data_IF_300808643427
#
_entry.id   IF_300808643427
#
_cell.length_a   1.000
_cell.length_b   1.000
_cell.length_c   1.000
_cell.angle_alpha   90.00
_cell.angle_beta   90.00
_cell.angle_gamma   90.00
#
_symmetry.space_group_name_H-M   'P 1'
#
loop_
_entity.id
_entity.type
_entity.pdbx_description
1 polymer ?
#
# COMPACT_ATOMS: atom_id res chain seq x y z
N UNK A 1 27.48 22.96 -17.94
CA UNK A 1 27.70 21.84 -17.66
C UNK A 1 26.08 21.39 -16.92
N UNK A 2 25.06 22.01 -16.60
CA UNK A 2 24.06 22.11 -16.12
C UNK A 2 22.36 21.00 -16.48
N UNK A 3 22.59 20.68 -17.77
CA UNK A 3 21.74 20.23 -18.33
C UNK A 3 20.90 18.92 -17.72
N UNK A 4 22.35 17.95 -17.72
CA UNK A 4 22.00 16.48 -17.23
C UNK A 4 21.51 16.81 -16.03
N UNK A 5 21.78 17.31 -15.02
CA UNK A 5 21.47 17.45 -13.87
C UNK A 5 19.53 18.03 -13.36
N UNK A 6 19.49 18.50 -14.34
CA UNK A 6 17.95 18.54 -14.39
C UNK A 6 16.97 17.78 -14.91
N UNK A 7 17.46 16.97 -16.09
CA UNK A 7 16.68 16.17 -16.40
C UNK A 7 17.24 14.85 -15.64
N UNK A 8 17.91 14.64 -15.03
CA UNK A 8 17.92 13.52 -14.16
C UNK A 8 16.71 13.93 -13.02
N UNK A 9 16.67 15.31 -12.29
CA UNK A 9 15.96 15.47 -10.65
C UNK A 9 14.61 15.72 -11.73
N UNK A 10 14.04 15.90 -13.09
CA UNK A 10 13.19 15.94 -13.03
C UNK A 10 12.52 14.42 -13.34
N UNK A 11 13.44 13.58 -14.16
CA UNK A 11 13.14 12.07 -14.16
C UNK A 11 12.81 11.29 -12.76
N UNK A 12 13.88 11.47 -11.60
CA UNK A 12 13.43 10.99 -10.68
C UNK A 12 11.91 11.34 -9.90
N UNK A 13 11.53 13.08 -10.07
CA UNK A 13 10.04 12.79 -9.60
C UNK A 13 9.27 12.36 -10.37
N UNK A 14 9.18 11.71 -11.62
CA UNK A 14 8.44 11.05 -12.17
C UNK A 14 8.21 9.80 -11.53
N UNK A 15 9.46 9.14 -11.25
CA UNK A 15 9.67 7.87 -11.48
C UNK A 15 8.86 8.06 -9.64
N UNK A 16 9.25 8.54 -8.89
CA UNK A 16 8.17 8.75 -7.16
C UNK A 16 6.87 8.95 -7.43
N UNK A 17 6.12 10.21 -8.43
CA UNK A 17 5.12 10.25 -9.18
C UNK A 17 4.27 9.51 -9.52
N UNK A 18 4.97 7.99 -10.41
CA UNK A 18 4.19 7.20 -10.56
C UNK A 18 4.20 5.73 -9.89
N UNK A 19 5.54 5.78 -8.99
CA UNK A 19 4.96 4.93 -7.59
C UNK A 19 4.22 5.34 -6.71
N UNK A 20 3.95 6.31 -6.25
CA UNK A 20 3.11 7.11 -5.49
C UNK A 20 1.61 7.02 -6.09
N UNK A 21 1.26 7.05 -7.38
CA UNK A 21 0.01 7.07 -7.95
C UNK A 21 -0.51 5.79 -8.05
N UNK A 22 0.44 4.93 -8.30
CA UNK A 22 0.55 3.02 -8.09
C UNK A 22 -0.21 2.71 -7.18
N UNK A 23 0.51 3.26 -5.93
CA UNK A 23 0.18 2.95 -4.56
C UNK A 23 -1.17 3.44 -3.93
N UNK A 24 -1.26 4.16 -4.46
CA UNK A 24 -2.80 5.32 -4.03
C UNK A 24 -4.01 4.45 -5.08
N UNK A 25 -3.51 4.66 -6.50
CA UNK A 25 -4.68 3.39 -7.42
C UNK A 25 -5.08 2.04 -6.29
N UNK A 26 -3.41 1.10 -5.94
CA UNK A 26 -4.29 0.28 -5.44
C UNK A 26 -4.88 0.09 -4.00
N UNK A 27 -4.31 1.18 -3.35
CA UNK A 27 -5.11 1.23 -1.90
C UNK A 27 -6.58 1.94 -2.33
N UNK A 28 -7.01 2.90 -3.08
CA UNK A 28 -8.19 3.07 -3.42
C UNK A 28 -9.46 2.23 -3.99
N UNK A 29 -8.69 1.62 -4.96
CA UNK A 29 -8.99 0.19 -5.40
C UNK A 29 -9.10 -1.17 -4.79
N UNK A 30 -8.85 -1.44 -3.95
CA UNK A 30 -8.54 -2.47 -2.65
C UNK A 30 -7.72 -3.97 -3.88
N UNK A 31 -6.69 -3.17 -4.61
CA UNK A 31 -6.36 -4.16 -5.71
C UNK A 31 -4.97 -4.06 -5.63
N UNK A 32 -4.17 -5.38 -5.23
CA UNK A 32 -2.61 -5.40 -5.41
C UNK A 32 -2.03 -4.84 -6.59
N UNK A 33 -1.41 -3.45 -6.42
CA UNK A 33 -0.89 -2.77 -7.34
C UNK A 33 0.67 -2.09 -7.23
N UNK A 34 1.73 -2.92 -8.10
CA UNK A 34 2.90 -2.51 -7.64
C UNK A 34 3.45 -1.71 -7.84
N UNK A 35 4.46 -0.93 -7.25
CA UNK A 35 5.12 0.65 -7.49
C UNK A 35 5.74 0.62 -9.28
N UNK A 36 6.22 -0.53 -9.34
CA UNK A 36 6.93 -0.76 -10.46
C UNK A 36 5.83 -1.09 -11.63
N UNK A 37 5.95 -0.41 -13.13
CA UNK A 37 5.50 -1.09 -14.29
C UNK A 37 5.55 -2.87 -14.14
N UNK A 38 4.62 -3.58 -14.62
CA UNK A 38 4.58 -5.31 -14.29
C UNK A 38 5.77 -4.96 -15.90
N UNK A 39 6.57 -6.15 -15.75
CA UNK A 39 7.65 -6.85 -16.68
C UNK A 39 6.60 -7.49 -17.88
N UNK A 40 5.89 -8.46 -17.31
CA UNK A 40 4.62 -9.61 -17.86
C UNK A 40 3.50 -9.09 -17.94
N UNK A 41 2.94 -9.43 -18.87
CA UNK A 41 1.66 -8.74 -19.08
C UNK A 41 0.38 -9.83 -18.10
N UNK A 42 0.52 -10.69 -17.06
CA UNK A 42 -0.04 -11.43 -16.27
C UNK A 42 -0.11 -11.12 -14.74
N UNK A 43 1.13 -9.88 -14.46
CA UNK A 43 1.52 -9.41 -13.38
C UNK A 43 0.60 -8.04 -12.39
N UNK A 44 -0.76 -8.08 -13.18
CA UNK A 44 -1.61 -7.46 -12.57
C UNK A 44 -1.58 -5.50 -12.78
N UNK A 45 -2.40 -4.99 -13.03
CA UNK A 45 -2.62 -3.65 -13.47
C UNK A 45 -1.68 -2.68 -14.35
N UNK A 46 -2.02 -1.47 -14.46
CA UNK A 46 -1.80 -1.00 -15.09
C UNK A 46 -0.29 -0.91 -15.71
N UNK A 47 -0.05 -1.17 -17.05
CA UNK A 47 1.32 -1.18 -17.66
C UNK A 47 2.08 0.44 -17.72
N UNK A 48 1.23 1.23 -18.13
CA UNK A 48 1.63 2.40 -18.88
C UNK A 48 1.00 3.47 -18.18
N UNK A 49 2.07 4.82 -17.74
CA UNK A 49 1.76 5.85 -16.71
C UNK A 49 0.22 6.37 -17.23
N UNK A 50 -0.43 6.35 -18.82
CA UNK A 50 -1.46 6.37 -19.55
C UNK A 50 -2.40 5.81 -18.46
N UNK A 51 -2.38 4.49 -18.35
CA UNK A 51 -3.30 3.50 -17.48
C UNK A 51 -3.31 3.84 -16.79
N UNK A 52 -2.54 4.13 -15.24
CA UNK A 52 -2.69 4.51 -14.16
C UNK A 52 -3.44 5.91 -13.75
N UNK A 53 -2.58 6.54 -14.65
CA UNK A 53 -3.85 8.29 -14.42
C UNK A 53 -5.48 7.69 -15.09
N UNK A 54 -5.96 6.97 -16.47
CA UNK A 54 -7.02 6.57 -16.77
C UNK A 54 -7.72 6.11 -15.40
N UNK A 55 -6.94 5.28 -14.70
CA UNK A 55 -8.07 4.33 -13.79
C UNK A 55 -7.90 5.42 -12.48
N UNK A 56 -7.15 5.94 -12.13
CA UNK A 56 -7.64 6.93 -11.21
C UNK A 56 -8.55 8.23 -11.03
N UNK A 57 -8.44 8.51 -12.97
CA UNK A 57 -9.53 9.19 -13.05
C UNK A 57 -11.31 8.48 -12.96
N UNK A 58 -11.39 7.10 -12.92
CA UNK A 58 -12.46 6.61 -12.50
C UNK A 58 -12.64 6.30 -11.10
N UNK A 59 -12.03 7.08 -10.30
CA UNK A 59 -12.09 7.07 -8.95
C UNK A 59 -11.77 8.44 -8.33
N UNK A 60 -13.32 8.88 -7.95
CA UNK A 60 -13.65 10.28 -8.14
C UNK A 60 -13.21 10.78 -6.63
N UNK A 61 -13.55 10.18 -5.23
CA UNK A 61 -12.58 10.42 -3.95
C UNK A 61 -11.42 10.72 -4.49
N UNK A 62 -10.22 9.62 -5.36
CA UNK A 62 -9.05 9.72 -5.20
C UNK A 62 -8.45 10.95 -5.63
N UNK A 63 -9.41 11.30 -7.29
CA UNK A 63 -9.22 12.62 -7.44
C UNK A 63 -9.21 13.67 -6.60
N UNK A 64 -10.11 13.84 -5.84
CA UNK A 64 -10.73 14.46 -5.14
C UNK A 64 -9.30 15.12 -4.16
N UNK A 65 -9.10 13.89 -3.36
CA UNK A 65 -7.93 13.88 -2.12
C UNK A 65 -6.56 14.41 -3.09
N UNK A 66 -6.08 14.19 -4.57
CA UNK A 66 -4.91 14.66 -4.85
C UNK A 66 -5.19 16.24 -5.36
N UNK A 67 -6.13 16.51 -4.70
CA UNK A 67 -6.78 17.77 -4.97
C UNK A 67 -7.24 18.65 -6.02
N UNK A 68 -8.19 18.30 -6.48
CA UNK A 68 -8.72 18.61 -7.98
C UNK A 68 -10.05 18.20 -7.79
N UNK A 69 -11.24 19.17 -8.03
CA UNK A 69 -12.30 19.63 -8.48
C UNK A 69 -13.04 18.96 -9.43
N UNK A 70 -12.65 18.00 -10.08
CA UNK A 70 -13.23 17.51 -11.11
C UNK A 70 -11.90 16.35 -12.07
N UNK A 71 -12.61 15.46 -12.68
CA UNK A 71 -12.04 14.73 -14.02
C UNK A 71 -11.63 15.38 -14.91
N UNK A 72 -12.20 16.79 -15.34
CA UNK A 72 -11.13 17.60 -16.48
C UNK A 72 -10.80 18.22 -15.95
N UNK A 73 -10.58 18.66 -14.66
CA UNK A 73 -9.48 19.73 -13.66
C UNK A 73 -8.02 18.21 -13.56
N UNK A 74 -8.47 17.34 -13.38
CA UNK A 74 -7.36 16.24 -13.38
C UNK A 74 -6.82 15.71 -14.54
N UNK A 75 -7.67 15.84 -15.62
CA UNK A 75 -7.10 15.96 -17.08
C UNK A 75 -5.82 16.73 -17.58
N UNK A 76 -6.23 18.06 -17.25
CA UNK A 76 -5.84 19.13 -17.64
C UNK A 76 -4.31 19.22 -16.34
N UNK A 77 -4.35 18.70 -15.35
CA UNK A 77 -3.77 18.90 -14.62
C UNK A 77 -2.40 18.06 -14.69
N UNK A 78 -2.47 16.94 -15.58
CA UNK A 78 -1.87 15.54 -15.32
C UNK A 78 -1.06 14.81 -17.02
N UNK A 79 -2.25 15.70 -17.88
CA UNK A 79 -1.88 15.38 -19.11
C UNK A 79 -0.64 15.67 -19.48
N UNK A 80 0.13 16.53 -19.29
CA UNK A 80 1.51 16.96 -19.44
C UNK A 80 2.28 15.43 -18.92
N UNK A 81 2.13 15.07 -17.81
CA UNK A 81 3.05 14.04 -17.34
C UNK A 81 3.43 13.03 -18.18
N UNK A 82 2.28 12.36 -18.85
CA UNK A 82 3.00 11.41 -20.00
C UNK A 82 3.98 11.30 -21.24
N UNK A 83 3.66 13.00 -21.36
CA UNK A 83 4.63 13.32 -22.33
C UNK A 83 5.93 13.49 -21.74
N UNK A 84 6.17 14.21 -21.04
CA UNK A 84 7.21 14.77 -19.88
C UNK A 84 7.79 13.50 -20.40
N UNK A 85 7.54 12.79 -19.39
CA UNK A 85 8.30 10.78 -19.18
C UNK A 85 8.18 10.05 -20.54
N UNK A 86 7.75 10.34 -21.78
CA UNK A 86 8.33 10.06 -22.85
C UNK A 86 9.20 10.75 -23.33
N UNK A 87 9.23 11.77 -23.05
CA UNK A 87 10.56 12.69 -23.79
C UNK A 87 11.74 12.26 -23.07
N UNK A 88 11.81 13.00 -21.90
CA UNK A 88 13.01 12.47 -21.56
C UNK A 88 13.45 10.83 -21.12
N UNK A 89 12.89 9.75 -21.52
CA UNK A 89 13.07 8.26 -21.68
C UNK A 89 13.59 8.07 -23.05
N UNK A 90 13.27 9.15 -23.74
CA UNK A 90 13.81 9.14 -25.34
C UNK A 90 15.56 10.18 -25.02
N UNK A 91 15.86 10.71 -24.45
CA UNK A 91 17.14 11.32 -23.59
C UNK A 91 16.79 13.17 -24.08
N UNK A 92 15.53 13.21 -24.46
CA UNK A 92 15.47 14.76 -24.41
C UNK A 92 14.68 16.02 -23.43
N UNK A 93 15.05 16.98 -22.98
CA UNK A 93 15.17 18.20 -22.13
C UNK A 93 14.01 18.52 -21.56
N UNK A 94 13.66 18.82 -20.78
CA UNK A 94 12.25 19.48 -20.45
C UNK A 94 12.04 20.64 -21.15
N UNK A 95 13.03 21.51 -21.82
CA UNK A 95 12.90 22.63 -22.98
C UNK A 95 12.68 21.74 -23.60
N UNK A 96 12.18 20.50 -24.61
CA UNK A 96 12.20 20.55 -25.54
C UNK A 96 10.33 20.15 -25.84
N UNK A 97 9.28 20.64 -24.67
CA UNK A 97 8.46 20.58 -24.54
C UNK A 97 7.65 22.19 -23.92
N UNK A 98 8.52 23.02 -23.70
CA UNK A 98 8.20 24.56 -23.35
C UNK A 98 8.85 25.57 -24.46
N UNK A 99 8.17 26.17 -24.98
CA UNK A 99 8.34 27.59 -25.89
C UNK A 99 10.01 28.20 -25.27
N UNK A 100 9.99 28.01 -23.55
CA UNK A 100 10.16 29.30 -22.81
C UNK A 100 11.01 28.59 -21.65
N UNK A 101 11.83 28.89 -20.88
CA UNK A 101 12.38 28.30 -19.40
C UNK A 101 11.04 28.83 -18.11
N UNK A 102 9.98 30.01 -18.73
CA UNK A 102 8.93 29.81 -17.87
C UNK A 102 7.61 28.94 -17.37
N UNK A 103 7.67 28.08 -18.93
CA UNK A 103 7.26 26.96 -19.19
C UNK A 103 7.71 25.77 -18.57
N UNK A 104 9.04 25.45 -18.51
CA UNK A 104 9.75 24.45 -18.23
C UNK A 104 8.91 24.30 -16.08
N UNK A 105 9.57 25.57 -15.68
CA UNK A 105 9.96 25.70 -14.16
C UNK A 105 8.15 25.70 -13.85
N UNK A 106 7.30 25.94 -14.31
CA UNK A 106 5.67 25.53 -13.94
C UNK A 106 5.50 24.53 -14.32
N UNK A 107 6.07 23.88 -15.34
CA UNK A 107 6.08 21.47 -15.12
C UNK A 107 6.60 21.30 -13.98
N UNK A 108 7.64 21.80 -13.73
CA UNK A 108 8.81 21.19 -12.48
C UNK A 108 7.57 21.18 -10.84
N UNK A 109 7.10 23.22 -10.80
CA UNK A 109 6.33 23.35 -9.51
C UNK A 109 5.32 22.57 -9.89
N UNK A 110 4.43 22.27 -10.93
CA UNK A 110 3.23 21.07 -10.76
C UNK A 110 3.48 19.79 -10.38
N UNK A 111 4.49 19.13 -10.78
CA UNK A 111 5.92 17.71 -10.38
C UNK A 111 5.21 18.12 -9.41
N UNK A 112 6.05 18.69 -8.63
CA UNK A 112 6.65 18.91 -7.06
C UNK A 112 5.59 18.81 -6.43
N UNK A 113 4.42 19.46 -6.58
CA UNK A 113 3.07 19.91 -5.93
C UNK A 113 2.33 18.48 -5.97
N UNK A 114 2.26 17.70 -6.93
CA UNK A 114 1.97 16.78 -7.10
C UNK A 114 2.29 15.74 -6.27
N UNK A 115 4.08 15.45 -6.69
CA UNK A 115 4.48 14.58 -5.52
C UNK A 115 4.51 14.44 -4.01
N UNK A 116 4.23 16.09 -3.85
CA UNK A 116 4.15 16.70 -2.51
C UNK A 116 3.13 15.79 -1.46
N UNK A 117 1.57 16.49 -2.80
CA UNK A 117 0.14 15.64 -3.12
C UNK A 117 0.23 14.46 -2.48
N UNK A 118 0.84 13.19 -3.22
CA UNK A 118 0.84 12.23 -3.04
C UNK A 118 1.72 11.81 -1.65
N UNK A 119 2.74 12.32 -1.46
CA UNK A 119 3.43 11.95 0.12
C UNK A 119 2.32 12.08 1.08
N UNK A 120 1.60 12.92 1.22
CA UNK A 120 1.02 13.51 1.99
C UNK A 120 -0.23 12.86 2.08
N UNK A 121 -0.74 12.39 1.17
CA UNK A 121 -1.66 11.10 1.20
C UNK A 121 -1.34 10.08 1.38
N UNK A 122 -0.05 9.57 1.56
CA UNK A 122 0.34 8.16 1.58
C UNK A 122 0.84 7.96 2.97
N UNK A 123 0.70 9.07 3.83
CA UNK A 123 1.51 8.85 4.98
C UNK A 123 -0.60 9.24 5.80
N UNK A 124 -1.27 9.84 5.66
CA UNK A 124 -2.72 10.28 6.17
C UNK A 124 -3.85 9.42 5.31
N UNK A 125 -3.91 7.86 5.25
CA UNK A 125 -4.89 7.53 4.63
C UNK A 125 -5.57 6.61 5.70
N UNK A 126 -6.72 7.11 5.69
CA UNK A 126 -7.93 7.11 6.43
C UNK A 126 -8.22 5.73 6.43
N UNK A 127 -8.62 5.84 4.78
CA UNK A 127 -9.04 4.21 4.37
C UNK A 127 -8.05 3.40 4.57
N UNK A 128 -7.14 3.35 4.72
CA UNK A 128 -6.31 1.91 4.99
C UNK A 128 -6.89 1.42 6.35
N UNK A 129 -6.97 2.23 7.18
CA UNK A 129 -7.21 2.08 8.46
C UNK A 129 -8.60 1.51 8.68
N UNK A 130 -9.48 1.86 7.54
CA UNK A 130 -11.24 1.31 7.94
C UNK A 130 -10.89 -0.12 6.71
N UNK A 131 -10.14 -0.20 5.87
CA UNK A 131 -9.63 -1.52 5.14
C UNK A 131 -8.64 -2.51 6.19
N UNK A 132 -8.21 -1.80 7.00
CA UNK A 132 -7.51 -2.48 8.41
C UNK A 132 -8.57 -3.28 8.96
N UNK A 133 -9.80 -2.25 9.50
CA UNK A 133 -10.83 -2.91 10.84
C UNK A 133 -11.45 -3.66 9.67
N UNK A 134 -11.51 -3.69 8.49
CA UNK A 134 -12.79 -4.59 7.82
C UNK A 134 -12.32 -5.92 7.66
N UNK A 135 -11.02 -6.33 7.90
CA UNK A 135 -10.18 -7.11 7.38
C UNK A 135 -10.86 -8.32 8.37
N UNK A 136 -10.80 -9.62 7.70
CA UNK A 136 -11.44 -10.93 8.41
C UNK A 136 -9.65 -11.71 7.92
N UNK A 137 -9.76 -12.28 9.63
CA UNK A 137 -8.88 -13.00 10.05
C UNK A 137 -9.24 -14.91 9.75
N UNK A 138 -8.56 -15.45 8.99
CA UNK A 138 -8.69 -17.02 8.52
C UNK A 138 -7.70 -17.67 8.74
N UNK A 139 -7.99 -19.35 8.98
CA UNK A 139 -6.64 -19.87 9.32
C UNK A 139 -7.46 -20.85 7.98
N UNK A 140 -6.82 -21.07 6.76
CA UNK A 140 -6.71 -22.13 5.44
C UNK A 140 -6.29 -23.57 6.24
N UNK A 141 -6.66 -24.66 6.48
CA UNK A 141 -6.03 -25.67 6.70
C UNK A 141 -7.01 -26.74 5.54
N UNK A 142 -7.62 -28.03 6.46
CA UNK A 142 -8.35 -28.85 5.56
C UNK A 142 -9.44 -28.10 5.40
N UNK A 143 -10.36 -27.26 6.35
CA UNK A 143 -11.34 -26.25 6.02
C UNK A 143 -11.39 -24.82 6.45
N UNK A 144 -11.50 -24.46 5.84
CA UNK A 144 -11.82 -22.20 6.15
C UNK A 144 -12.33 -22.22 7.77
N UNK A 145 -11.46 -21.80 8.25
CA UNK A 145 -12.02 -21.05 9.70
C UNK A 145 -11.67 -19.88 10.10
N UNK A 146 -13.21 -19.01 10.18
CA UNK A 146 -13.20 -17.41 10.24
C UNK A 146 -12.63 -17.35 11.76
N UNK A 147 -11.86 -16.50 12.04
CA UNK A 147 -11.08 -15.58 13.59
C UNK A 147 -11.99 -14.51 13.94
N UNK A 148 -12.27 -13.63 12.94
CA UNK A 148 -12.76 -12.26 12.98
C UNK A 148 -13.12 -12.33 11.41
N UNK A 149 -14.37 -12.14 11.28
CA UNK A 149 -15.50 -11.57 10.09
C UNK A 149 -16.44 -12.72 10.91
N UNK A 150 -17.99 -12.50 9.61
CA UNK A 150 -19.10 -13.02 10.06
C UNK A 150 -18.82 -14.76 10.05
N UNK A 151 -19.39 -15.18 11.02
CA UNK A 151 -19.46 -16.61 11.19
C UNK A 151 -18.08 -16.85 11.76
N UNK A 152 -17.56 -16.09 12.68
CA UNK A 152 -16.18 -16.54 13.46
C UNK A 152 -16.62 -17.35 14.85
N UNK A 153 -15.71 -18.44 14.71
CA UNK A 153 -15.80 -19.57 15.91
C UNK A 153 -14.95 -18.97 16.94
N UNK A 154 -14.61 -19.76 18.03
CA UNK A 154 -14.01 -19.56 19.15
C UNK A 154 -12.41 -19.73 18.67
N UNK A 155 -11.76 -18.53 19.55
CA UNK A 155 -10.20 -18.77 19.06
C UNK A 155 -9.45 -19.70 19.60
N UNK A 156 -8.74 -20.39 19.05
CA UNK A 156 -8.48 -21.41 18.57
C UNK A 156 -6.46 -21.44 20.35
N UNK A 157 -5.89 -19.92 20.38
CA UNK A 157 -5.28 -19.91 21.05
C UNK A 157 -5.90 -19.06 22.23
N UNK A 158 -5.30 -18.56 23.55
CA UNK A 158 -5.20 -18.20 24.20
C UNK A 158 -5.09 -16.22 24.06
N UNK A 159 -5.66 -15.39 24.31
CA UNK A 159 -5.95 -14.13 24.11
C UNK A 159 -5.04 -13.23 25.26
N UNK A 160 -4.53 -12.33 24.79
CA UNK A 160 -4.32 -11.61 23.39
C UNK A 160 -3.63 -12.13 22.07
N UNK A 161 -4.02 -12.37 20.96
CA UNK A 161 -3.54 -13.20 20.14
C UNK A 161 -3.13 -12.17 18.67
N UNK A 162 -1.94 -11.69 18.58
CA UNK A 162 -2.04 -10.47 17.93
C UNK A 162 -1.89 -11.45 16.08
N UNK A 163 -2.10 -10.77 15.18
CA UNK A 163 -1.79 -10.93 13.83
C UNK A 163 -0.67 -10.09 13.12
N UNK A 164 0.18 -11.33 12.64
CA UNK A 164 1.58 -10.51 11.95
C UNK A 164 1.39 -10.69 10.69
N UNK A 165 2.00 -10.48 9.53
CA UNK A 165 2.49 -10.29 8.50
C UNK A 165 3.77 -9.73 8.00
N UNK A 166 4.34 -10.25 7.21
CA UNK A 166 5.89 -9.84 6.41
C UNK A 166 5.46 -8.75 4.79
N UNK A 167 4.32 -9.70 4.64
CA UNK A 167 3.96 -9.01 3.03
C UNK A 167 3.89 -7.65 3.23
N UNK A 168 3.74 -7.27 1.80
CA UNK A 168 3.84 -5.64 1.52
C UNK A 168 4.14 -4.91 2.09
N UNK A 169 5.27 -4.57 2.79
CA UNK A 169 5.82 -3.67 3.58
C UNK A 169 4.93 -2.55 3.07
N UNK A 170 4.11 -1.64 4.38
CA UNK A 170 3.76 -0.30 3.98
C UNK A 170 2.86 -0.29 2.90
N UNK A 171 2.27 -1.43 2.85
CA UNK A 171 1.15 -1.40 1.73
C UNK A 171 1.72 -1.74 0.24
N UNK A 172 3.36 -1.80 -0.04
CA UNK A 172 3.94 -2.05 -0.77
C UNK A 172 3.80 -3.10 -1.74
N UNK A 173 3.01 -3.43 -2.96
CA UNK A 173 3.07 -4.77 -3.39
C UNK A 173 4.28 -5.20 -4.00
N UNK A 174 4.73 -6.21 -3.65
CA UNK A 174 6.54 -6.93 -3.85
C UNK A 174 5.41 -7.99 -4.85
N UNK A 175 6.70 -8.64 -5.17
CA UNK A 175 6.64 -10.23 -5.76
C UNK A 175 6.53 -11.18 -4.45
N UNK A 176 5.40 -12.09 -5.28
CA UNK A 176 5.55 -13.48 -4.77
C UNK A 176 6.90 -14.17 -3.72
N UNK A 177 7.70 -13.81 -4.59
CA UNK A 177 9.13 -14.48 -4.34
C UNK A 177 9.58 -13.61 -3.07
N UNK A 178 9.87 -12.38 -3.17
CA UNK A 178 10.06 -11.47 -1.95
C UNK A 178 9.14 -11.56 -0.92
N UNK A 179 8.08 -11.17 -0.78
CA UNK A 179 7.09 -11.58 0.05
C UNK A 179 7.14 -12.99 0.82
N UNK A 180 7.29 -14.49 0.32
CA UNK A 180 7.81 -15.53 0.61
C UNK A 180 8.95 -15.03 1.54
N UNK A 181 10.23 -15.20 1.19
CA UNK A 181 11.19 -14.53 1.85
C UNK A 181 11.05 -13.97 3.04
N UNK A 182 10.03 -12.92 2.79
CA UNK A 182 10.42 -12.37 4.27
C UNK A 182 9.17 -12.86 5.30
N UNK A 183 8.21 -13.68 4.71
CA UNK A 183 7.20 -14.69 5.59
C UNK A 183 7.89 -15.27 6.20
N UNK A 184 8.69 -16.50 5.75
CA UNK A 184 9.77 -17.65 6.12
C UNK A 184 10.47 -16.78 7.37
N UNK A 185 11.62 -15.08 6.88
CA UNK A 185 12.10 -14.74 7.91
C UNK A 185 11.10 -14.14 9.29
N UNK A 186 9.88 -13.95 9.38
CA UNK A 186 9.39 -13.46 10.25
C UNK A 186 8.83 -14.96 11.03
N UNK A 187 8.82 -16.07 9.99
CA UNK A 187 8.54 -17.69 10.84
C UNK A 187 10.30 -17.94 11.80
N UNK A 188 11.05 -17.69 10.95
CA UNK A 188 11.83 -18.21 11.84
C UNK A 188 12.47 -17.17 12.87
N UNK A 189 12.07 -15.80 13.11
CA UNK A 189 12.00 -14.85 14.12
C UNK A 189 11.03 -15.67 15.54
N UNK A 190 9.82 -16.07 15.12
CA UNK A 190 9.01 -16.55 15.78
C UNK A 190 9.15 -17.62 16.53
N UNK A 191 10.11 -18.77 15.90
CA UNK A 191 10.56 -20.03 16.20
C UNK A 191 11.66 -19.48 17.52
N UNK A 192 12.61 -18.75 17.30
CA UNK A 192 13.09 -18.47 18.35
C UNK A 192 12.74 -17.33 19.43
N UNK A 193 11.12 -17.49 19.83
CA UNK A 193 10.95 -16.81 21.35
C UNK A 193 9.93 -17.48 21.48
N UNK A 194 9.55 -17.44 23.12
CA UNK A 194 8.95 -18.43 23.86
C UNK A 194 6.98 -18.21 23.02
N UNK A 195 6.91 -18.34 22.19
CA UNK A 195 5.64 -18.11 21.76
C UNK A 195 4.64 -19.00 21.21
N UNK A 196 3.27 -18.94 20.98
CA UNK A 196 2.65 -20.14 20.55
C UNK A 196 2.23 -18.94 18.90
N UNK A 197 1.98 -19.92 17.68
CA UNK A 197 1.61 -19.51 16.41
C UNK A 197 1.64 -20.27 15.65
N UNK A 198 0.52 -19.39 14.91
CA UNK A 198 -0.16 -20.61 13.63
C UNK A 198 -0.65 -19.42 12.66
N UNK A 199 -0.64 -20.31 11.25
CA UNK A 199 -0.45 -20.02 10.32
C UNK A 199 -2.07 -19.35 9.83
N UNK A 200 -2.11 -17.98 9.42
CA UNK A 200 -3.19 -17.27 9.40
C UNK A 200 -3.79 -16.76 7.69
N UNK A 201 -4.41 -16.02 7.52
CA UNK A 201 -4.32 -15.20 6.26
C UNK A 201 -5.38 -13.65 6.93
N UNK A 202 -5.06 -12.74 6.68
CA UNK A 202 -5.40 -11.41 6.27
C UNK A 202 -6.17 -11.24 4.95
N UNK A 203 -7.59 -11.51 4.96
CA UNK A 203 -8.24 -11.22 4.05
C UNK A 203 -9.32 -10.09 3.74
N UNK A 204 -9.24 -8.81 2.84
CA UNK A 204 -10.19 -8.04 2.20
C UNK A 204 -11.76 -8.26 2.30
N UNK A 205 -12.77 -7.87 2.44
CA UNK A 205 -14.45 -8.85 2.85
C UNK A 205 -14.61 -9.21 1.00
N UNK A 206 -13.84 -8.64 0.08
CA UNK A 206 -14.44 -8.83 -1.03
C UNK A 206 -13.09 -10.16 -1.70
N UNK A 207 -12.65 -10.36 -0.48
CA UNK A 207 -11.22 -11.34 -1.09
C UNK A 207 -10.16 -11.32 -2.49
N UNK A 208 -9.90 -9.65 -2.63
CA UNK A 208 -9.36 -9.43 -3.60
C UNK A 208 -7.85 -9.19 -3.10
N UNK A 209 -7.69 -9.04 -1.77
CA UNK A 209 -6.55 -8.73 -1.02
C UNK A 209 -6.40 -9.73 0.14
N UNK A 210 -5.16 -10.60 -0.06
CA UNK A 210 -5.04 -11.81 0.93
C UNK A 210 -3.98 -11.72 1.45
N UNK A 211 -2.95 -12.12 2.36
CA UNK A 211 -2.03 -12.02 2.88
C UNK A 211 -2.12 -13.00 3.85
N UNK A 212 -0.69 -13.83 3.76
CA UNK A 212 -0.06 -14.92 4.48
C UNK A 212 0.61 -14.14 5.85
N UNK A 213 -0.12 -14.79 7.31
CA UNK A 213 0.21 -14.04 8.31
C UNK A 213 0.37 -15.15 9.32
N UNK A 214 0.47 -14.72 10.81
CA UNK A 214 0.92 -15.69 11.74
C UNK A 214 -0.13 -15.34 12.81
N UNK A 215 -0.76 -15.99 13.60
CA UNK A 215 -1.80 -15.77 14.22
C UNK A 215 -0.24 -15.85 15.62
N UNK A 216 -0.22 -15.23 16.84
CA UNK A 216 0.97 -15.21 17.54
C UNK A 216 -0.37 -14.84 19.24
N UNK A 217 0.62 -15.92 19.83
CA UNK A 217 0.05 -15.46 21.35
C UNK A 217 1.16 -15.82 22.25
N UNK A 218 1.46 -14.72 23.34
CA UNK A 218 1.96 -15.33 23.95
C UNK A 218 3.27 -13.72 24.08
N UNK A 219 3.30 -12.92 22.69
CA UNK A 219 3.45 -11.31 23.17
C UNK A 219 2.83 -10.27 23.90
N UNK A 220 3.20 -9.67 24.28
CA UNK A 220 3.02 -8.49 24.86
C UNK A 220 2.42 -7.41 23.19
N UNK A 221 1.37 -6.50 23.57
CA UNK A 221 0.84 -5.54 22.16
C UNK A 221 2.46 -4.63 22.10
N UNK A 222 3.42 -3.97 22.92
CA UNK A 222 4.42 -3.57 22.75
C UNK A 222 5.75 -4.44 21.62
N UNK A 223 5.70 -5.41 22.26
CA UNK A 223 6.44 -6.64 21.51
C UNK A 223 5.65 -6.76 19.95
N UNK A 224 4.76 -6.91 19.21
CA UNK A 224 3.64 -7.19 18.64
C UNK A 224 4.20 -5.51 17.38
N UNK A 225 3.63 -4.61 18.33
CA UNK A 225 3.98 -3.40 17.52
C UNK A 225 5.76 -3.00 16.99
N UNK A 226 6.44 -3.44 17.61
CA UNK A 226 7.85 -3.35 17.60
C UNK A 226 8.37 -4.48 16.41
N UNK A 227 7.76 -5.73 16.59
CA UNK A 227 7.99 -6.63 15.50
C UNK A 227 7.82 -5.90 14.19
N UNK A 228 6.47 -5.45 14.60
CA UNK A 228 5.52 -4.78 12.87
C UNK A 228 6.15 -3.71 12.40
N UNK A 229 7.01 -3.02 13.38
CA UNK A 229 8.12 -1.82 13.21
C UNK A 229 9.42 -2.27 12.27
N UNK A 230 9.69 -3.49 12.69
CA UNK A 230 11.31 -4.21 12.33
C UNK A 230 10.85 -5.14 10.70
N UNK A 231 9.92 -5.40 10.45
CA UNK A 231 9.50 -5.81 9.42
C UNK A 231 8.45 -5.14 8.44
N UNK A 232 8.55 -3.56 8.74
CA UNK A 232 7.87 -2.63 7.87
C UNK A 232 6.49 -3.04 7.76
N UNK A 233 5.87 -3.07 8.63
CA UNK A 233 4.64 -3.04 8.50
C UNK A 233 4.18 -1.76 9.55
N UNK A 234 2.91 -1.38 8.45
CA UNK A 234 1.99 0.17 9.21
C UNK A 234 1.05 -0.50 10.62
N UNK A 235 0.56 -1.78 10.33
CA UNK A 235 -0.63 -2.11 11.81
C UNK A 235 -0.50 -3.35 12.13
N UNK A 236 -0.42 -4.01 13.30
CA UNK A 236 -1.15 -5.17 13.38
C UNK A 236 -2.47 -5.44 13.78
N UNK A 237 -2.74 -6.47 13.90
CA UNK A 237 -4.48 -6.84 14.06
C UNK A 237 -4.34 -7.87 15.62
N UNK A 238 -4.76 -7.56 16.72
CA UNK A 238 -4.90 -7.80 18.04
C UNK A 238 -6.26 -8.48 17.88
N UNK A 239 -6.38 -10.03 18.64
CA UNK A 239 -7.83 -10.48 18.82
C UNK A 239 -7.86 -10.67 20.16
N UNK A 240 -9.02 -10.50 20.85
CA UNK A 240 -9.73 -11.05 22.15
C UNK A 240 -11.30 -11.90 21.94
N UNK A 241 -11.82 -12.52 22.53
CA UNK A 241 -12.88 -13.09 22.49
C UNK A 241 -14.18 -12.20 21.67
N UNK A 242 -13.89 -10.89 21.99
CA UNK A 242 -15.49 -10.11 21.44
C UNK A 242 -14.88 -9.31 20.51
N UNK A 243 -13.93 -8.62 19.87
CA UNK A 243 -13.08 -8.19 19.88
C UNK A 243 -11.98 -8.31 18.67
N UNK A 244 -11.96 -7.53 17.40
CA UNK A 244 -10.42 -7.39 16.18
C UNK A 244 -10.50 -5.88 16.66
N UNK A 245 -8.96 -5.66 17.16
CA UNK A 245 -8.26 -4.36 17.58
C UNK A 245 -7.26 -4.43 16.16
N UNK A 246 -7.37 -2.85 15.79
CA UNK A 246 -6.24 -2.05 15.00
C UNK A 246 -5.66 -1.37 15.61
N UNK A 247 -4.34 -1.95 15.54
CA UNK A 247 -3.23 -0.81 16.16
C UNK A 247 -1.88 -0.34 15.45
N UNK A 248 -1.90 0.83 14.76
CA UNK A 248 -0.44 1.30 14.12
C UNK A 248 0.82 0.42 15.06
N UNK A 249 1.72 0.80 13.93
CA UNK A 249 3.11 -0.26 14.35
C UNK A 249 4.03 0.87 15.61
N UNK A 250 2.93 2.28 15.52
CA UNK A 250 3.57 2.98 16.65
C UNK A 250 2.54 2.80 17.80
N UNK A 251 2.27 1.96 17.88
CA UNK A 251 1.71 1.39 19.39
C UNK A 251 0.15 2.28 19.87
N UNK A 252 -0.13 3.52 18.59
CA UNK A 252 -1.40 4.02 18.64
C UNK A 252 -2.70 3.16 18.18
N UNK A 253 -3.78 3.18 19.31
CA UNK A 253 -4.75 2.60 18.98
C UNK A 253 -5.65 3.44 17.36
N UNK A 254 -6.16 2.45 16.29
CA UNK A 254 -6.78 3.21 14.99
C UNK A 254 -8.34 3.01 14.77
N UNK A 255 -8.62 1.76 15.51
CA UNK A 255 -9.96 1.26 15.41
C UNK A 255 -10.01 -0.12 16.26
N UNK A 256 -11.06 -0.09 16.08
CA UNK A 256 -11.91 -1.89 16.97
C UNK A 256 -13.24 -2.59 16.07
N UNK A 257 -13.49 -3.16 15.90
CA UNK A 257 -14.53 -3.77 15.30
C UNK A 257 -15.11 -5.24 16.59
N UNK A 258 -16.24 -5.58 16.42
CA UNK A 258 -16.93 -6.75 17.21
C UNK A 258 -16.49 -8.02 16.22
N UNK A 259 -15.71 -9.18 16.66
CA UNK A 259 -14.78 -10.30 15.79
C UNK A 259 -16.27 -10.83 14.87
N UNK A 260 -17.76 -10.86 15.12
CA UNK A 260 -18.19 -11.58 14.79
C UNK A 260 -19.46 -11.39 13.38
N UNK A 261 -19.05 -9.85 13.21
CA UNK A 261 -19.66 -9.36 12.05
C UNK A 261 -18.76 -9.65 10.88
#
# INVERSE_FOLDING_TARGET
MERPAISIYVFARLISLEHGLRRLLGSYSNTPITDVPPSDVDAGGPRYLSDVLKAIRAIPTLVENLGFTSKSAFDRGTGFLVDLRNHLAHGRSILAQTSDAQGAVKRIYDLDRLVSGISCLLTERQQIWNAFESTTIVQKDQVEIIWAGSGSVKLPLPTPIHILTAYNPFERVLSNEENEKRHEALRRLLLHRPVQFLPVYGQSPDGQWIEPSYAVHGLSRAEACALARDIGQRAIFELDDQYLYVFGSDEQFRGQRVRHT
#
